data_IF_588030830364
#
_entry.id   IF_588030830364
#
_cell.length_a   1.000
_cell.length_b   1.000
_cell.length_c   1.000
_cell.angle_alpha   90.00
_cell.angle_beta   90.00
_cell.angle_gamma   90.00
#
_symmetry.space_group_name_H-M   'P 1'
#
loop_
_entity.id
_entity.type
_entity.pdbx_description
1 polymer ?
#
# COMPACT_ATOMS: atom_id res chain seq x y z
N UNK A 1 -16.42 7.85 -0.23
CA UNK A 1 -14.97 8.75 -0.52
C UNK A 1 -14.80 7.97 -1.29
N UNK A 2 -14.16 6.37 -1.50
CA UNK A 2 -13.44 5.91 -2.26
C UNK A 2 -13.50 6.01 -4.07
N UNK A 3 -14.80 6.50 -4.21
CA UNK A 3 -14.27 7.16 -5.67
C UNK A 3 -13.81 8.17 -5.81
N UNK A 4 -13.66 9.06 -4.76
CA UNK A 4 -13.55 10.38 -4.80
C UNK A 4 -12.05 10.19 -4.92
N UNK A 5 -11.27 9.02 -4.40
CA UNK A 5 -9.60 8.80 -3.87
C UNK A 5 -9.78 8.31 -5.54
N UNK A 6 -10.51 7.29 -5.88
CA UNK A 6 -10.27 6.76 -7.56
C UNK A 6 -9.94 7.48 -8.60
N UNK A 7 -10.35 9.23 -8.35
CA UNK A 7 -10.90 10.06 -9.50
C UNK A 7 -9.42 10.89 -9.48
N UNK A 8 -8.82 11.28 -7.82
CA UNK A 8 -7.58 11.65 -7.57
C UNK A 8 -6.61 10.72 -8.07
N UNK A 9 -6.30 9.93 -7.83
CA UNK A 9 -5.59 8.74 -8.63
C UNK A 9 -5.55 8.93 -9.87
N UNK A 10 -6.52 9.18 -11.44
CA UNK A 10 -6.77 9.15 -12.02
C UNK A 10 -6.15 10.26 -12.67
N UNK A 11 -6.63 11.37 -11.98
CA UNK A 11 -5.81 12.83 -12.31
C UNK A 11 -4.34 12.49 -12.20
N UNK A 12 -3.68 12.28 -11.04
CA UNK A 12 -3.01 12.23 -10.62
C UNK A 12 -1.66 11.65 -11.93
N UNK A 13 -2.59 10.36 -12.50
CA UNK A 13 -1.68 9.45 -12.97
C UNK A 13 -1.47 9.81 -14.87
N UNK A 14 -2.72 10.52 -14.71
CA UNK A 14 -2.63 10.65 -16.47
C UNK A 14 -2.50 12.75 -16.69
N UNK A 15 -2.26 13.02 -15.72
CA UNK A 15 -2.79 14.63 -16.00
C UNK A 15 -1.64 15.22 -14.82
N UNK A 16 -0.80 14.55 -14.45
CA UNK A 16 0.53 14.92 -13.29
C UNK A 16 1.13 16.43 -13.86
N UNK A 17 1.51 16.57 -15.16
CA UNK A 17 1.78 17.87 -16.40
C UNK A 17 0.84 19.10 -15.75
N UNK A 18 -0.53 19.03 -15.51
CA UNK A 18 -1.29 20.10 -15.43
C UNK A 18 -1.30 20.56 -14.29
N UNK A 19 -1.34 19.18 -13.02
CA UNK A 19 -0.74 19.67 -11.63
C UNK A 19 0.20 20.93 -11.33
N UNK A 20 1.36 20.32 -12.31
CA UNK A 20 2.93 21.24 -11.68
C UNK A 20 3.19 20.68 -10.34
N UNK A 21 3.48 21.86 -9.49
CA UNK A 21 4.11 21.55 -8.46
C UNK A 21 2.95 21.29 -6.88
N UNK A 22 1.26 21.07 -7.42
CA UNK A 22 0.69 20.96 -6.45
C UNK A 22 0.53 19.52 -6.53
N UNK A 23 1.24 18.51 -7.48
CA UNK A 23 1.14 16.87 -7.74
C UNK A 23 1.83 16.53 -6.93
N UNK A 24 2.82 16.60 -5.71
CA UNK A 24 3.35 15.91 -4.75
C UNK A 24 2.22 15.80 -3.50
N UNK A 25 1.35 17.29 -3.28
CA UNK A 25 0.26 16.89 -2.01
C UNK A 25 -0.48 16.37 -2.35
N UNK A 26 -1.08 16.42 -3.39
CA UNK A 26 -2.11 15.57 -3.80
C UNK A 26 -1.99 14.48 -3.88
N UNK A 27 -0.80 13.98 -4.36
CA UNK A 27 -0.64 12.48 -3.98
C UNK A 27 -0.64 12.00 -2.09
N UNK A 28 -0.03 12.42 -1.31
CA UNK A 28 -0.19 12.67 -0.20
C UNK A 28 -1.54 12.60 0.77
N UNK A 29 -2.43 13.51 -0.05
CA UNK A 29 -3.64 13.45 0.27
C UNK A 29 -4.27 12.13 -0.06
N UNK A 30 -3.98 11.73 -1.28
CA UNK A 30 -4.44 9.94 -1.75
C UNK A 30 -4.24 9.39 -1.11
N UNK A 31 -2.83 9.23 -0.53
CA UNK A 31 -2.10 7.97 0.20
C UNK A 31 -2.99 8.03 2.02
N UNK A 32 -3.39 9.34 2.62
CA UNK A 32 -4.02 9.61 3.84
C UNK A 32 -5.61 9.48 3.36
N UNK A 33 -6.58 9.12 2.67
CA UNK A 33 -7.41 8.74 1.97
C UNK A 33 -7.61 7.20 2.08
N UNK A 34 -7.01 6.23 1.93
CA UNK A 34 -6.36 5.00 2.15
C UNK A 34 -6.33 4.71 3.35
N UNK A 35 -6.88 3.16 4.06
CA UNK A 35 -7.62 2.60 2.86
C UNK A 35 -8.74 2.78 2.68
N UNK A 36 -9.69 2.64 1.35
CA UNK A 36 -10.89 2.08 1.03
C UNK A 36 -11.29 1.17 1.73
N UNK A 37 -12.78 1.41 1.90
CA UNK A 37 -13.54 0.41 3.03
C UNK A 37 -14.95 0.19 2.35
N UNK A 38 -15.34 1.39 1.37
CA UNK A 38 -16.81 0.86 1.04
C UNK A 38 -17.35 0.28 0.33
N UNK A 39 -16.74 0.70 -1.30
CA UNK A 39 -16.75 0.14 -2.53
C UNK A 39 -15.42 -0.78 -2.87
N UNK A 40 -15.95 -1.90 -3.13
CA UNK A 40 -14.91 -2.77 -3.63
C UNK A 40 -14.17 -2.46 -4.70
N UNK A 41 -14.92 -1.98 -5.76
CA UNK A 41 -14.27 -1.98 -7.36
C UNK A 41 -12.72 -1.03 -7.08
N UNK A 42 -13.58 0.29 -6.51
CA UNK A 42 -12.41 1.41 -6.38
C UNK A 42 -11.56 0.82 -5.11
N UNK A 43 -11.93 0.00 -4.29
CA UNK A 43 -10.80 -0.62 -3.12
C UNK A 43 -9.86 -1.16 -3.79
N UNK A 44 -10.28 -2.45 -4.71
CA UNK A 44 -9.30 -3.22 -5.69
C UNK A 44 -8.15 -2.05 -6.42
N UNK A 45 -8.98 -0.99 -7.30
CA UNK A 45 -8.08 -0.14 -7.66
C UNK A 45 -7.44 0.38 -7.17
N UNK A 46 -7.70 1.09 -6.12
CA UNK A 46 -6.94 2.30 -5.38
C UNK A 46 -5.55 1.28 -4.93
N UNK A 47 -6.06 0.14 -4.25
CA UNK A 47 -4.75 -0.87 -3.56
C UNK A 47 -3.40 -1.35 -4.28
N UNK A 48 -4.38 -1.77 -5.84
CA UNK A 48 -3.06 -2.13 -6.76
C UNK A 48 -2.63 -0.78 -7.33
N UNK A 49 -2.57 0.53 -7.69
CA UNK A 49 -2.34 1.41 -7.73
C UNK A 49 -1.38 1.91 -6.63
N UNK A 50 -1.56 1.41 -5.47
CA UNK A 50 -0.58 1.78 -4.18
C UNK A 50 0.23 1.13 -4.27
N UNK A 51 0.19 -0.50 -4.44
CA UNK A 51 1.09 -1.13 -4.94
C UNK A 51 2.15 -1.48 -5.90
N UNK A 52 1.57 -0.87 -7.26
CA UNK A 52 2.80 -0.12 -8.35
C UNK A 52 3.51 0.66 -7.85
N UNK A 53 3.14 1.41 -7.40
CA UNK A 53 3.77 2.82 -6.86
C UNK A 53 4.46 2.48 -5.96
N UNK A 54 4.61 1.54 -4.78
CA UNK A 54 5.34 1.15 -3.72
C UNK A 54 6.34 0.16 -4.73
N UNK A 55 6.02 -0.49 -5.35
CA UNK A 55 7.19 -1.46 -6.26
C UNK A 55 8.18 -1.10 -7.18
N UNK A 56 7.94 0.55 -7.55
CA UNK A 56 8.47 1.48 -8.08
C UNK A 56 9.06 2.75 -7.55
N UNK A 57 8.85 2.61 -6.13
CA UNK A 57 10.12 3.32 -5.11
C UNK A 57 9.40 4.89 -5.10
N UNK A 58 8.21 5.05 -5.69
CA UNK A 58 7.63 6.77 -5.86
C UNK A 58 7.87 7.50 -4.60
N UNK A 59 8.76 8.80 -5.03
CA UNK A 59 9.10 9.25 -3.74
C UNK A 59 7.66 9.50 -3.12
N UNK A 60 6.41 10.43 -3.45
CA UNK A 60 5.80 10.45 -3.77
C UNK A 60 4.80 9.77 -2.74
N UNK A 61 4.72 8.50 -2.92
CA UNK A 61 4.18 7.96 -1.92
C UNK A 61 5.26 7.29 -1.23
N UNK A 62 5.85 6.08 -1.29
CA UNK A 62 7.32 6.17 -0.11
C UNK A 62 7.60 6.62 0.70
N UNK A 63 8.02 8.09 -0.01
CA UNK A 63 8.41 9.31 1.10
C UNK A 63 10.12 9.02 0.74
N UNK A 64 10.72 10.63 1.13
CA UNK A 64 12.28 9.91 0.87
C UNK A 64 12.97 9.48 1.55
N UNK A 65 13.76 8.42 1.30
CA UNK A 65 14.43 7.36 1.63
C UNK A 65 13.55 6.31 2.71
N UNK A 66 12.02 6.05 2.38
CA UNK A 66 11.33 5.28 2.56
C UNK A 66 10.46 5.19 3.99
N UNK A 67 10.57 6.64 4.24
CA UNK A 67 10.09 7.61 5.41
C UNK A 67 8.73 7.66 5.64
N UNK A 68 7.79 7.03 4.56
CA UNK A 68 5.95 6.54 4.82
C UNK A 68 5.98 5.23 4.42
N UNK A 69 7.08 4.42 3.99
CA UNK A 69 6.99 2.74 4.12
C UNK A 69 5.99 2.05 5.54
N UNK A 70 6.19 3.12 6.46
CA UNK A 70 5.32 1.99 7.64
C UNK A 70 3.90 2.27 7.56
N UNK A 71 3.68 3.61 7.17
CA UNK A 71 1.99 4.12 7.12
C UNK A 71 1.42 3.53 5.77
N UNK A 72 2.38 2.77 4.38
CA UNK A 72 1.96 2.45 3.30
C UNK A 72 1.96 0.82 4.00
N UNK A 73 2.51 0.30 4.74
CA UNK A 73 2.34 -1.14 5.16
C UNK A 73 1.35 -1.12 5.70
N UNK A 74 0.87 -0.32 6.88
CA UNK A 74 -0.64 -0.11 7.58
C UNK A 74 -1.54 0.10 6.62
N UNK A 75 -1.85 0.34 5.73
CA UNK A 75 -2.83 0.00 4.48
C UNK A 75 -2.89 -0.82 4.14
N UNK A 76 -1.90 -1.52 3.59
CA UNK A 76 -1.85 -3.22 2.94
C UNK A 76 -2.72 -3.91 4.11
N UNK A 77 -1.88 -4.16 5.23
CA UNK A 77 -1.99 -5.07 6.17
C UNK A 77 -3.76 -4.84 6.35
N UNK A 78 -4.60 -3.40 6.41
CA UNK A 78 -6.11 -3.86 6.61
C UNK A 78 -6.48 -4.53 5.32
N UNK A 79 -6.43 -4.31 4.20
CA UNK A 79 -6.82 -4.79 3.08
C UNK A 79 -6.45 -6.17 2.88
N UNK A 80 -5.13 -6.69 2.60
CA UNK A 80 -4.76 -7.85 2.61
C UNK A 80 -5.77 -9.30 2.79
N UNK A 81 -5.88 -9.89 1.40
CA UNK A 81 -7.15 -10.84 1.52
C UNK A 81 -8.46 -10.51 1.93
N UNK A 82 -8.85 -9.21 1.92
CA UNK A 82 -10.10 -8.76 2.14
C UNK A 82 -10.49 -8.58 0.37
N UNK A 83 -12.23 -8.46 0.48
CA UNK A 83 -13.09 -7.55 -0.61
C UNK A 83 -12.24 -6.53 -1.33
N UNK A 84 -11.64 -5.54 -0.43
CA UNK A 84 -11.25 -4.43 -1.05
C UNK A 84 -10.00 -4.77 -1.50
N UNK A 85 -9.15 -5.98 -1.73
CA UNK A 85 -7.90 -6.53 -2.53
C UNK A 85 -8.26 -7.59 -3.46
N UNK A 86 -7.95 -7.65 -4.87
CA UNK A 86 -7.86 -8.87 -5.67
C UNK A 86 -6.28 -10.23 -4.96
N UNK A 87 -6.69 -10.81 -5.79
CA UNK A 87 -5.60 -12.04 -5.58
C UNK A 87 -4.31 -11.59 -5.95
N UNK A 88 -4.18 -11.13 -7.06
CA UNK A 88 -3.14 -10.75 -7.51
C UNK A 88 -1.90 -9.44 -6.43
N UNK A 89 -2.63 -8.50 -6.10
CA UNK A 89 -3.10 -7.51 -5.15
C UNK A 89 -2.25 -8.12 -3.68
N UNK A 90 -3.37 -8.71 -3.14
CA UNK A 90 -2.83 -9.99 -1.84
C UNK A 90 -1.02 -10.29 -2.00
N UNK A 91 -1.52 -11.10 -3.29
CA UNK A 91 0.10 -11.72 -4.18
C UNK A 91 1.00 -10.74 -3.74
N UNK A 92 1.19 -9.53 -4.61
CA UNK A 92 1.85 -9.17 -4.66
C UNK A 92 2.58 -7.71 -2.91
N UNK A 93 1.20 -7.85 -2.03
CA UNK A 93 1.60 -7.43 -0.84
C UNK A 93 2.64 -8.31 -0.13
N UNK A 94 1.65 -9.50 -0.35
CA UNK A 94 3.08 -10.31 0.48
C UNK A 94 4.34 -10.75 -0.37
N UNK A 95 4.86 -10.42 -0.95
CA UNK A 95 5.83 -10.71 -1.48
C UNK A 95 6.73 -9.65 -1.35
N UNK A 96 6.56 -8.01 -1.44
CA UNK A 96 6.16 -6.65 -0.95
C UNK A 96 7.15 -6.83 0.64
N UNK A 97 6.15 -7.24 1.16
CA UNK A 97 6.77 -7.68 3.08
C UNK A 97 7.68 -8.92 2.85
N UNK A 98 7.94 -9.88 1.84
CA UNK A 98 9.13 -10.37 2.09
C UNK A 98 10.13 -9.89 1.70
N UNK A 99 10.09 -8.96 1.07
CA UNK A 99 11.73 -8.38 0.30
C UNK A 99 12.16 -7.58 1.53
N UNK A 100 11.49 -7.30 2.34
CA UNK A 100 11.94 -6.21 3.17
C UNK A 100 12.77 -7.13 4.57
N UNK A 101 13.83 -6.37 4.79
CA UNK A 101 15.01 -7.07 5.77
C UNK A 101 13.82 -7.27 7.06
N UNK A 102 14.11 -9.06 7.63
CA UNK A 102 13.58 -9.11 8.76
C UNK A 102 13.41 -7.94 10.00
N UNK A 103 15.11 -7.12 10.22
CA UNK A 103 15.13 -6.26 11.19
C UNK A 103 14.79 -4.82 10.60
N UNK A 104 14.74 -4.60 9.88
CA UNK A 104 13.49 -3.79 9.36
C UNK A 104 11.96 -3.84 9.44
N UNK A 105 11.47 -4.89 9.11
CA UNK A 105 10.41 -5.50 9.25
C UNK A 105 9.75 -5.02 10.84
N UNK A 106 10.45 -5.68 11.48
CA UNK A 106 10.49 -5.53 13.16
C UNK A 106 10.18 -3.64 12.98
N UNK A 107 11.44 -2.98 13.05
CA UNK A 107 11.41 -1.58 12.84
C UNK A 107 10.14 -0.88 12.32
N UNK A 108 9.70 -1.22 11.41
CA UNK A 108 8.51 -0.91 10.62
C UNK A 108 7.12 -0.62 11.76
N UNK A 109 6.86 -2.12 11.48
CA UNK A 109 5.81 -2.79 13.00
C UNK A 109 5.82 -2.11 14.39
N UNK A 110 7.29 -1.77 14.98
CA UNK A 110 7.22 -0.51 15.93
C UNK A 110 6.25 0.31 16.03
N UNK A 111 6.47 1.18 14.19
CA UNK A 111 5.49 1.98 14.30
C UNK A 111 3.83 1.96 14.25
N UNK A 112 3.25 0.96 13.88
CA UNK A 112 1.87 0.52 13.93
C UNK A 112 1.13 0.40 15.12
N UNK A 113 -0.02 -0.21 15.03
CA UNK A 113 -0.88 -0.35 16.04
C UNK A 113 -0.92 -2.27 16.20
N UNK A 114 -0.84 -2.63 17.96
CA UNK A 114 -0.59 -3.63 18.23
C UNK A 114 -1.50 -4.85 17.09
N UNK A 115 -2.60 -4.77 16.89
CA UNK A 115 -3.09 -5.50 15.31
C UNK A 115 -2.69 -5.64 14.23
N UNK A 116 -2.39 -4.04 14.29
CA UNK A 116 -1.76 -4.49 12.12
C UNK A 116 -0.23 -4.63 12.63
N UNK A 117 0.64 -4.57 13.73
CA UNK A 117 1.79 -5.78 14.04
C UNK A 117 1.36 -7.20 13.88
N UNK A 118 0.60 -7.58 15.02
CA UNK A 118 0.24 -8.92 14.52
C UNK A 118 -0.56 -9.14 12.85
N UNK A 119 -0.66 -9.03 12.32
CA UNK A 119 -1.12 -9.04 11.13
C UNK A 119 0.06 -8.78 10.20
N UNK A 120 0.99 -7.72 9.99
CA UNK A 120 1.86 -7.83 9.09
C UNK A 120 2.41 -9.25 9.98
N UNK A 121 2.94 -9.53 10.40
CA UNK A 121 3.90 -10.65 10.83
C UNK A 121 3.35 -11.93 10.45
N UNK A 122 1.79 -12.34 10.20
CA UNK A 122 1.11 -13.29 9.51
C UNK A 122 1.22 -13.09 8.38
N UNK A 123 1.04 -11.93 7.75
CA UNK A 123 1.01 -11.46 5.93
C UNK A 123 2.76 -12.40 6.06
N UNK A 124 3.99 -11.95 6.79
CA UNK A 124 5.50 -12.61 6.36
C UNK A 124 5.50 -13.76 6.34
N UNK A 125 4.57 -14.13 7.51
CA UNK A 125 4.58 -16.14 7.61
C UNK A 125 4.23 -16.67 6.42
N UNK A 126 2.49 -16.15 6.14
CA UNK A 126 1.83 -16.77 5.10
C UNK A 126 2.36 -16.96 3.73
N UNK A 127 3.53 -15.95 3.11
CA UNK A 127 3.71 -15.42 2.13
C UNK A 127 5.28 -16.33 2.01
N UNK A 128 5.98 -16.57 3.28
CA UNK A 128 7.10 -17.30 3.57
C UNK A 128 6.68 -18.50 3.15
N UNK A 129 5.48 -19.13 3.50
CA UNK A 129 4.97 -20.88 3.10
C UNK A 129 4.68 -20.77 1.95
N UNK A 130 4.06 -19.84 1.17
CA UNK A 130 3.72 -19.62 -0.22
C UNK A 130 4.99 -20.24 -0.96
N UNK A 131 5.92 -19.71 -0.88
CA UNK A 131 7.66 -19.89 -1.24
C UNK A 131 8.30 -21.10 -1.29
N UNK A 132 7.70 -21.78 -0.09
CA UNK A 132 8.37 -22.82 -0.15
C UNK A 132 7.34 -24.04 -0.78
N UNK A 133 6.90 -23.77 -1.13
CA UNK A 133 5.38 -24.69 -2.00
C UNK A 133 5.85 -25.29 -3.35
N UNK A 134 6.03 -25.94 -3.99
CA UNK A 134 7.14 -26.36 -4.61
C UNK A 134 5.92 -26.65 -6.42
#
# INVERSE_FOLDING_TARGET
ADNAESALAEILMNHSAALGAGAPELWKVWVQGLPCQMDEEEGKKNHEILLQMVQQEKVEVVGQAGANLAQVLAIFVEVYKTDMANDTTSTGIGELVLKVPQANLEQLAGQMKEKQRKKLMRIHREALEKQQQP
#
